data_IF_517221396049
#
_entry.id   IF_517221396049
#
_cell.length_a   1.000
_cell.length_b   1.000
_cell.length_c   1.000
_cell.angle_alpha   90.00
_cell.angle_beta   90.00
_cell.angle_gamma   90.00
#
_symmetry.space_group_name_H-M   'P 1'
#
loop_
_entity.id
_entity.type
_entity.pdbx_description
1 polymer ?
#
# COMPACT_ATOMS: atom_id res chain seq x y z
N UNK A 1 -13.65 -12.72 0.21
CA UNK A 1 -13.39 -11.21 0.70
C UNK A 1 -13.27 -10.34 -0.12
N UNK A 2 -12.43 -10.23 -0.87
CA UNK A 2 -12.28 -9.87 -2.86
C UNK A 2 -13.68 -9.09 -2.76
N UNK A 3 -14.93 -10.01 -2.32
CA UNK A 3 -16.43 -9.60 -3.02
C UNK A 3 -17.11 -8.79 -1.97
N UNK A 4 -16.45 -8.99 -0.39
CA UNK A 4 -17.13 -8.42 0.13
C UNK A 4 -16.49 -6.95 0.10
N UNK A 5 -15.53 -6.96 -0.22
CA UNK A 5 -14.63 -5.26 -0.24
C UNK A 5 -14.91 -4.92 -1.01
N UNK A 6 -15.09 -5.08 -2.32
CA UNK A 6 -15.78 -4.64 -3.88
C UNK A 6 -17.46 -3.82 -3.70
N UNK A 7 -18.19 -4.85 -3.44
CA UNK A 7 -19.61 -4.49 -2.82
C UNK A 7 -19.80 -3.49 -1.78
N UNK A 8 -19.29 -3.39 -0.79
CA UNK A 8 -19.33 -2.61 0.37
C UNK A 8 -18.26 -1.20 0.45
N UNK A 9 -17.52 -1.21 0.22
CA UNK A 9 -16.13 -0.40 -0.37
C UNK A 9 -15.69 0.07 -1.47
N UNK A 10 -15.01 -0.89 -2.45
CA UNK A 10 -14.83 -0.30 -3.60
C UNK A 10 -15.67 -0.01 -4.52
N UNK A 11 -16.81 -0.32 -4.52
CA UNK A 11 -17.83 0.03 -5.67
C UNK A 11 -18.34 0.94 -5.17
N UNK A 12 -18.75 0.94 -3.87
CA UNK A 12 -20.03 2.66 -3.68
C UNK A 12 -18.91 3.68 -3.31
N UNK A 13 -17.48 3.82 -2.79
CA UNK A 13 -16.77 4.60 -3.43
C UNK A 13 -16.24 5.40 -4.17
N UNK A 14 -15.84 4.55 -5.28
CA UNK A 14 -15.68 4.77 -6.95
C UNK A 14 -16.97 5.39 -7.34
N UNK A 15 -17.78 4.75 -7.04
CA UNK A 15 -19.19 5.50 -7.27
C UNK A 15 -19.35 6.93 -7.26
N UNK A 16 -19.13 7.05 -5.76
CA UNK A 16 -19.33 8.32 -4.87
C UNK A 16 -17.86 9.25 -5.45
N UNK A 17 -16.78 8.81 -6.24
CA UNK A 17 -15.69 9.65 -5.94
C UNK A 17 -16.74 9.83 -7.84
N UNK A 18 -16.78 9.27 -8.91
CA UNK A 18 -17.24 9.38 -10.21
C UNK A 18 -18.52 10.71 -9.99
N UNK A 19 -19.25 10.63 -9.26
CA UNK A 19 -20.34 11.35 -9.49
C UNK A 19 -19.89 12.86 -8.89
N UNK A 20 -19.06 13.00 -7.83
CA UNK A 20 -18.32 14.18 -6.96
C UNK A 20 -17.11 14.48 -7.28
N UNK A 21 -17.17 15.69 -8.37
CA UNK A 21 -15.72 15.96 -9.28
C UNK A 21 -14.54 16.37 -8.54
N UNK A 22 -15.16 17.14 -7.23
CA UNK A 22 -14.18 17.95 -6.71
C UNK A 22 -13.06 16.81 -5.50
N UNK A 23 -13.48 15.67 -5.50
CA UNK A 23 -12.67 14.31 -4.46
C UNK A 23 -11.59 13.79 -5.87
N UNK A 24 -10.20 13.74 -5.06
CA UNK A 24 -9.76 12.62 -5.08
C UNK A 24 -9.40 11.84 -4.45
N UNK A 25 -8.56 10.55 -4.96
CA UNK A 25 -8.04 9.63 -3.72
C UNK A 25 -7.15 9.33 -4.29
N UNK A 26 -5.54 8.24 -3.78
CA UNK A 26 -4.67 7.32 -3.80
C UNK A 26 -4.74 5.92 -3.12
N UNK A 27 -4.60 4.69 -4.12
CA UNK A 27 -5.35 3.89 -3.93
C UNK A 27 -4.51 2.96 -4.66
N UNK A 28 -4.10 2.10 -3.02
CA UNK A 28 -3.36 1.03 -3.41
C UNK A 28 -4.31 -0.52 -3.51
N UNK A 29 -3.87 -1.37 -4.36
CA UNK A 29 -4.51 -2.40 -4.92
C UNK A 29 -3.95 -3.36 -5.04
N UNK A 30 -3.51 -4.87 -4.40
CA UNK A 30 -2.71 -5.92 -4.45
C UNK A 30 -3.06 -6.47 -5.68
N UNK A 31 -2.07 -7.18 -6.64
CA UNK A 31 -2.01 -7.51 -8.00
C UNK A 31 -3.27 -8.44 -8.10
N UNK A 32 -3.40 -9.87 -6.83
CA UNK A 32 -4.65 -10.29 -6.84
C UNK A 32 -6.24 -9.85 -7.09
N UNK A 33 -6.06 -8.31 -6.34
CA UNK A 33 -7.47 -7.85 -6.06
C UNK A 33 -7.91 -6.84 -8.01
N UNK A 34 -6.37 -6.63 -8.46
CA UNK A 34 -6.77 -6.29 -9.76
C UNK A 34 -6.95 -7.06 -10.90
N UNK A 35 -6.07 -8.26 -10.86
CA UNK A 35 -6.42 -9.22 -11.85
C UNK A 35 -8.27 -10.16 -11.43
N UNK A 36 -8.33 -9.88 -10.35
CA UNK A 36 -10.11 -10.47 -9.92
C UNK A 36 -10.96 -9.51 -10.59
N UNK A 37 -10.61 -8.22 -10.38
CA UNK A 37 -11.48 -7.17 -11.02
C UNK A 37 -11.89 -7.07 -12.60
N UNK A 38 -10.38 -7.27 -13.11
CA UNK A 38 -10.35 -7.54 -14.32
C UNK A 38 -10.80 -8.97 -15.07
N UNK A 39 -11.23 -10.02 -14.38
CA UNK A 39 -11.90 -11.06 -14.29
C UNK A 39 -13.28 -11.03 -14.42
N UNK A 40 -13.42 -10.60 -13.48
CA UNK A 40 -15.24 -10.60 -13.02
C UNK A 40 -15.76 -9.34 -12.76
N UNK A 41 -15.15 -7.97 -12.83
CA UNK A 41 -15.96 -6.96 -12.82
C UNK A 41 -15.18 -5.97 -13.52
N UNK A 42 -15.26 -5.96 -14.83
CA UNK A 42 -14.71 -5.10 -15.96
C UNK A 42 -15.13 -3.80 -16.25
N UNK A 43 -16.48 -3.78 -15.78
CA UNK A 43 -17.12 -2.35 -15.50
C UNK A 43 -16.41 -1.69 -14.29
N UNK A 44 -16.49 -2.23 -13.08
CA UNK A 44 -15.52 -1.72 -11.98
C UNK A 44 -13.53 -1.15 -12.74
N UNK A 45 -13.52 -1.95 -13.21
CA UNK A 45 -12.03 -1.91 -13.91
C UNK A 45 -12.14 -0.78 -14.85
N UNK A 46 -13.19 -0.62 -15.56
CA UNK A 46 -12.87 0.39 -16.43
C UNK A 46 -13.74 1.86 -15.90
N UNK A 47 -13.97 2.07 -14.97
CA UNK A 47 -14.65 2.82 -13.81
C UNK A 47 -12.77 3.26 -13.22
N UNK A 48 -12.26 2.57 -12.08
CA UNK A 48 -10.67 2.91 -12.04
C UNK A 48 -10.27 3.41 -13.30
N UNK A 49 -10.04 2.84 -14.28
CA UNK A 49 -9.55 3.82 -15.26
C UNK A 49 -9.79 4.92 -15.67
N UNK A 50 -10.97 4.78 -16.13
CA UNK A 50 -11.61 6.43 -16.48
C UNK A 50 -11.17 7.53 -15.02
N UNK A 51 -11.35 7.24 -13.97
CA UNK A 51 -10.82 7.99 -12.31
C UNK A 51 -9.88 8.54 -12.93
N UNK A 52 -8.62 7.34 -12.52
CA UNK A 52 -7.37 7.76 -13.02
C UNK A 52 -6.81 8.76 -14.40
N UNK A 53 -7.81 8.49 -15.77
CA UNK A 53 -7.19 9.31 -16.71
C UNK A 53 -7.65 10.89 -16.59
N UNK A 54 -8.98 10.89 -15.92
CA UNK A 54 -9.25 12.11 -15.39
C UNK A 54 -8.58 13.10 -13.84
N UNK A 55 -7.36 12.27 -13.33
CA UNK A 55 -6.75 13.03 -12.43
C UNK A 55 -7.57 13.01 -11.24
N UNK A 56 -8.27 11.74 -10.78
CA UNK A 56 -8.70 12.08 -9.33
C UNK A 56 -8.75 10.62 -8.84
N UNK A 57 -8.25 9.45 -9.39
CA UNK A 57 -7.37 8.49 -9.10
C UNK A 57 -6.19 7.92 -9.14
N UNK A 58 -5.39 7.84 -8.16
CA UNK A 58 -3.91 7.29 -8.38
C UNK A 58 -4.06 5.93 -7.86
N UNK A 59 -3.33 5.20 -8.81
CA UNK A 59 -2.76 3.70 -8.22
C UNK A 59 -1.66 3.49 -8.18
N UNK A 60 -1.50 3.36 -6.71
CA UNK A 60 -0.51 2.87 -6.04
C UNK A 60 0.45 1.91 -6.45
N UNK A 61 1.91 1.57 -6.74
CA UNK A 61 2.26 0.84 -6.89
C UNK A 61 2.61 -0.19 -5.84
N UNK A 62 3.32 -1.38 -5.88
CA UNK A 62 4.44 -2.53 -4.68
C UNK A 62 4.89 -3.10 -5.25
N UNK A 63 5.29 -4.52 -4.67
CA UNK A 63 5.68 -6.00 -5.48
C UNK A 63 4.68 -6.33 -6.05
N UNK A 64 5.15 -6.87 -6.33
CA UNK A 64 4.07 -7.81 -7.38
C UNK A 64 3.33 -9.25 -6.69
N UNK A 65 3.65 -9.74 -5.89
CA UNK A 65 3.24 -10.45 -4.63
C UNK A 65 3.05 -10.52 -3.46
N UNK A 66 3.47 -9.04 -3.19
CA UNK A 66 2.99 -8.53 -1.91
C UNK A 66 4.05 -9.34 -1.02
N UNK A 67 5.42 -9.43 -1.72
CA UNK A 67 6.88 -9.64 -0.82
C UNK A 67 7.61 -8.68 -0.08
N UNK A 68 7.68 -8.63 0.79
CA UNK A 68 8.46 -7.68 1.35
C UNK A 68 9.98 -7.24 1.19
N UNK A 69 10.25 -6.55 0.22
CA UNK A 69 10.85 -6.02 -0.69
C UNK A 69 12.25 -6.30 0.13
N UNK A 70 12.81 -6.05 1.13
CA UNK A 70 14.07 -5.91 2.09
C UNK A 70 14.31 -7.63 2.08
N UNK A 71 13.66 -8.81 2.50
CA UNK A 71 13.68 -9.74 1.87
C UNK A 71 14.50 -10.36 0.79
N UNK A 72 13.85 -9.69 -0.36
CA UNK A 72 14.12 -10.12 -1.85
C UNK A 72 15.39 -9.81 -2.31
N UNK A 73 16.07 -10.61 -3.07
CA UNK A 73 17.32 -10.68 -3.82
C UNK A 73 17.38 -8.94 -4.27
N UNK A 74 18.64 -8.20 -4.21
CA UNK A 74 18.80 -6.93 -4.65
C UNK A 74 18.31 -6.82 -6.09
N UNK A 75 18.84 -7.67 -6.73
CA UNK A 75 18.74 -8.21 -8.15
C UNK A 75 16.94 -8.32 -8.74
N UNK A 76 16.21 -8.38 -8.11
CA UNK A 76 14.84 -9.10 -8.24
C UNK A 76 14.08 -8.30 -7.55
N UNK A 77 14.46 -7.16 -6.96
CA UNK A 77 13.10 -6.02 -6.54
C UNK A 77 12.60 -4.91 -7.35
N UNK A 78 13.56 -4.13 -7.93
CA UNK A 78 13.01 -3.60 -8.90
C UNK A 78 12.28 -4.32 -10.10
N UNK A 79 12.47 -5.46 -10.49
CA UNK A 79 11.78 -6.08 -11.60
C UNK A 79 10.36 -6.38 -10.97
N UNK A 80 10.39 -6.64 -9.62
CA UNK A 80 9.04 -6.99 -8.83
C UNK A 80 8.22 -6.11 -8.98
N UNK A 81 8.72 -4.75 -8.72
CA UNK A 81 8.12 -3.22 -8.97
C UNK A 81 7.60 -3.29 -10.44
N UNK A 82 8.56 -3.38 -11.51
CA UNK A 82 8.60 -2.95 -12.82
C UNK A 82 7.17 -4.08 -12.77
N UNK A 83 7.11 -5.35 -12.73
CA UNK A 83 6.16 -6.34 -12.99
C UNK A 83 4.51 -5.51 -12.42
N UNK A 84 4.83 -4.96 -11.42
CA UNK A 84 3.34 -4.73 -11.07
C UNK A 84 3.12 -3.40 -11.72
N UNK A 85 3.81 -2.07 -12.20
CA UNK A 85 3.64 -1.25 -12.72
C UNK A 85 2.88 -1.50 -14.31
N UNK A 86 3.78 -2.60 -14.53
CA UNK A 86 3.69 -2.75 -16.19
C UNK A 86 1.73 -3.34 -16.04
N UNK A 87 1.24 -4.31 -15.03
CA UNK A 87 0.00 -4.76 -15.16
C UNK A 87 -1.01 -3.41 -14.83
N UNK A 88 -0.58 -2.35 -13.86
CA UNK A 88 -1.53 -1.36 -13.87
C UNK A 88 -1.48 -0.45 -15.31
N UNK A 89 -0.20 -0.75 -16.02
CA UNK A 89 -0.29 -0.26 -17.64
C UNK A 89 -1.37 -0.49 -18.15
N UNK A 90 -1.40 -1.60 -18.33
CA UNK A 90 -1.97 -2.82 -18.88
C UNK A 90 -3.46 -2.82 -18.83
N UNK A 91 -3.97 -2.65 -17.48
CA UNK A 91 -5.14 -2.72 -16.84
C UNK A 91 -5.90 -1.23 -17.04
N UNK A 92 -4.91 -0.52 -16.29
CA UNK A 92 -5.73 0.61 -16.04
C UNK A 92 -5.34 2.28 -17.33
N UNK A 93 -4.09 1.81 -17.87
CA UNK A 93 -3.64 2.90 -18.77
C UNK A 93 -3.14 3.79 -18.42
N UNK A 94 -2.34 3.39 -17.06
CA UNK A 94 -2.04 4.97 -15.86
C UNK A 94 -0.09 4.01 -15.54
N UNK A 95 0.29 5.45 -15.73
CA UNK A 95 1.86 5.48 -15.33
C UNK A 95 1.93 5.52 -13.74
N UNK A 96 1.91 4.61 -12.21
CA UNK A 96 2.37 4.41 -11.10
C UNK A 96 3.86 5.50 -10.90
N UNK A 97 3.74 6.15 -9.93
CA UNK A 97 5.07 6.71 -9.83
C UNK A 97 4.99 6.81 -8.27
N UNK A 98 4.40 6.23 -7.51
CA UNK A 98 4.23 6.21 -5.95
C UNK A 98 4.10 4.67 -5.57
N UNK A 99 4.76 4.09 -4.29
CA UNK A 99 5.01 3.27 -4.21
C UNK A 99 4.64 3.16 -2.90
N UNK A 100 3.58 1.98 -2.50
CA UNK A 100 3.23 1.92 -0.84
C UNK A 100 4.27 0.75 -0.35
N UNK A 101 5.07 1.17 0.49
CA UNK A 101 5.61 0.09 1.19
C UNK A 101 5.00 -1.42 2.19
N UNK A 102 4.63 -2.00 1.62
CA UNK A 102 4.20 -3.13 1.98
C UNK A 102 4.91 -4.10 3.19
N UNK A 103 3.75 -4.49 4.45
CA UNK A 103 4.32 -4.51 5.16
C UNK A 103 4.69 -3.55 6.02
N UNK A 104 5.09 -1.94 5.79
CA UNK A 104 5.53 -1.15 6.08
C UNK A 104 6.65 -1.38 6.87
N UNK A 105 7.65 -2.11 6.23
CA UNK A 105 9.21 -2.66 6.51
C UNK A 105 9.62 -1.68 5.29
N UNK A 106 10.62 -1.05 6.28
CA UNK A 106 11.64 -0.06 5.57
C UNK A 106 12.92 -0.76 5.74
N UNK A 107 13.84 -0.41 4.55
CA UNK A 107 15.45 0.40 4.95
C UNK A 107 15.54 1.04 4.06
N UNK A 108 16.34 2.32 3.84
CA UNK A 108 17.31 2.83 2.86
C UNK A 108 17.51 2.39 1.56
N UNK A 109 18.13 1.06 1.62
CA UNK A 109 18.09 0.37 0.33
C UNK A 109 17.27 -0.05 -0.37
N UNK A 110 15.74 0.74 -0.22
CA UNK A 110 14.24 0.26 -1.20
C UNK A 110 14.53 2.08 -1.97
N UNK A 111 15.00 3.32 -1.44
CA UNK A 111 15.25 4.35 -2.06
C UNK A 111 16.33 4.26 -3.61
N UNK A 112 17.59 3.13 -3.06
CA UNK A 112 18.19 2.81 -4.68
C UNK A 112 17.55 2.10 -5.54
N UNK A 113 16.67 0.82 -4.86
CA UNK A 113 15.66 0.05 -5.68
C UNK A 113 14.96 0.97 -6.61
N UNK A 114 14.14 1.90 -6.04
CA UNK A 114 13.05 2.64 -6.18
C UNK A 114 13.75 3.75 -7.59
N UNK A 115 14.59 4.02 -7.38
CA UNK A 115 15.12 4.97 -8.49
C UNK A 115 16.00 3.82 -9.94
N UNK A 116 15.96 3.01 -9.63
CA UNK A 116 16.10 2.05 -10.84
C UNK A 116 14.46 1.78 -11.54
N UNK A 117 13.42 2.35 -11.00
CA UNK A 117 12.14 2.14 -11.60
C UNK A 117 11.85 3.89 -11.94
N UNK A 118 10.43 3.74 -12.29
CA UNK A 118 9.85 5.25 -12.73
C UNK A 118 8.91 5.69 -11.12
N UNK A 119 10.01 5.28 -9.94
CA UNK A 119 8.95 5.40 -8.55
C UNK A 119 10.02 6.72 -8.07
N UNK A 120 9.40 7.97 -7.67
CA UNK A 120 9.90 8.95 -7.30
C UNK A 120 9.63 9.18 -5.63
N UNK A 121 8.60 8.74 -5.11
CA UNK A 121 7.97 9.00 -4.33
C UNK A 121 7.22 7.58 -3.13
N UNK A 122 7.17 7.72 -1.65
CA UNK A 122 6.74 5.93 -1.19
C UNK A 122 5.62 6.89 0.44
N UNK A 123 5.12 6.00 -0.26
CA UNK A 123 3.73 6.00 1.11
C UNK A 123 3.92 5.32 2.27
N UNK A 124 3.86 5.73 3.43
CA UNK A 124 4.88 4.73 4.38
C UNK A 124 3.94 5.34 5.89
N UNK A 125 3.99 4.57 6.87
CA UNK A 125 3.68 5.11 8.55
C UNK A 125 4.62 6.07 8.66
N UNK A 126 4.85 7.04 9.55
CA UNK A 126 5.76 7.49 10.77
C UNK A 126 5.62 6.94 11.80
N UNK A 127 4.74 6.72 12.51
CA UNK A 127 5.09 5.08 13.66
C UNK A 127 5.84 4.14 13.87
N UNK A 128 7.04 3.99 14.29
CA UNK A 128 7.80 3.43 14.80
C UNK A 128 7.18 2.18 15.69
N UNK A 129 7.08 1.16 15.23
CA UNK A 129 6.13 0.02 15.91
C UNK A 129 7.14 -1.09 17.04
N UNK A 130 8.05 -1.07 16.38
CA UNK A 130 9.24 -1.30 17.68
C UNK A 130 9.31 -0.20 18.42
N UNK A 131 9.99 1.15 18.77
CA UNK A 131 10.05 1.93 19.53
C UNK A 131 8.81 2.41 20.47
N UNK A 132 7.42 2.63 19.60
CA UNK A 132 6.34 2.91 19.52
C UNK A 132 6.16 4.64 20.08
N UNK A 133 6.79 4.86 19.30
CA UNK A 133 7.36 6.45 19.05
C UNK A 133 7.01 7.10 17.54
N UNK A 134 6.33 8.35 16.94
CA UNK A 134 6.00 8.47 15.86
C UNK A 134 7.56 9.38 15.75
N UNK A 135 7.85 9.58 14.29
CA UNK A 135 8.90 9.90 13.92
C UNK A 135 9.06 10.94 13.42
N UNK A 136 8.00 11.04 12.05
CA UNK A 136 7.59 11.82 11.07
C UNK A 136 6.24 11.67 10.79
N UNK A 137 5.63 13.21 10.83
CA UNK A 137 4.18 13.25 10.44
C UNK A 137 4.06 14.22 9.48
N UNK A 138 5.18 14.92 8.99
CA UNK A 138 4.98 15.84 7.81
C UNK A 138 5.75 15.37 6.20
N UNK A 139 5.39 15.13 5.10
CA UNK A 139 6.62 14.48 3.76
C UNK A 139 7.55 15.68 3.74
N UNK A 140 8.79 14.39 4.01
CA UNK A 140 10.06 14.75 3.70
C UNK A 140 10.62 14.10 2.77
N UNK A 141 11.93 14.40 2.25
CA UNK A 141 12.91 13.75 1.12
C UNK A 141 14.21 13.02 1.73
N UNK A 142 14.05 12.18 1.56
CA UNK A 142 15.22 11.24 2.16
C UNK A 142 16.26 10.80 0.83
N UNK A 143 17.59 10.97 1.22
CA UNK A 143 18.60 10.50 0.32
C UNK A 143 19.52 9.20 0.46
N UNK A 144 19.54 8.30 -0.23
CA UNK A 144 20.21 7.36 -0.16
C UNK A 144 21.33 7.07 -1.25
N UNK A 145 22.78 7.09 -0.86
CA UNK A 145 23.84 6.76 -2.32
C UNK A 145 23.55 7.89 -3.65
N UNK A 146 22.92 9.26 -3.42
CA UNK A 146 23.16 10.08 -4.21
C UNK A 146 21.67 10.19 -5.43
N UNK A 147 20.81 8.94 -4.59
CA UNK A 147 19.12 8.83 -5.48
C UNK A 147 18.29 9.02 -3.94
N UNK A 148 17.26 9.98 -4.81
CA UNK A 148 16.18 10.86 -3.72
C UNK A 148 15.30 10.04 -4.17
N UNK A 149 14.15 10.00 -2.90
CA UNK A 149 12.64 9.60 -2.90
C UNK A 149 12.19 10.26 -2.16
N UNK A 150 10.58 11.21 -2.34
CA UNK A 150 9.75 11.86 -1.04
C UNK A 150 8.97 10.59 -0.61
N UNK A 151 9.29 10.78 0.83
CA UNK A 151 8.43 10.27 1.39
C UNK A 151 7.20 10.67 2.31
N UNK A 152 6.37 10.02 2.32
CA UNK A 152 4.81 10.69 2.66
C UNK A 152 4.38 9.94 3.97
N UNK A 153 4.65 10.08 4.96
CA UNK A 153 4.01 9.69 6.34
C UNK A 153 2.45 10.33 6.39
N UNK A 154 1.49 8.61 6.44
CA UNK A 154 0.39 9.20 7.32
C UNK A 154 0.11 9.02 8.69
N UNK A 155 -0.74 9.74 8.61
CA UNK A 155 -1.26 9.91 10.68
C UNK A 155 -1.56 9.08 11.01
N UNK A 156 -0.90 8.83 12.37
CA UNK A 156 -0.39 7.46 13.19
C UNK A 156 -1.90 7.55 13.74
N UNK A 157 -2.92 8.87 14.39
CA UNK A 157 -3.90 8.33 14.91
C UNK A 157 -5.01 7.74 14.19
N UNK A 158 -5.31 8.25 12.78
CA UNK A 158 -5.95 7.94 12.13
C UNK A 158 -5.67 6.10 11.72
N UNK A 159 -4.63 5.89 11.34
CA UNK A 159 -3.97 4.24 11.38
C UNK A 159 -4.31 3.64 12.48
N UNK A 160 -4.15 3.85 14.02
CA UNK A 160 -4.53 3.62 14.88
C UNK A 160 -6.21 3.44 15.39
N UNK A 161 -7.06 4.21 14.95
CA UNK A 161 -8.69 4.29 15.30
C UNK A 161 -9.08 3.29 14.16
N UNK A 162 -8.56 3.11 12.66
CA UNK A 162 -8.99 1.98 11.83
C UNK A 162 -8.59 0.83 12.52
N UNK A 163 -7.13 0.53 12.81
CA UNK A 163 -6.75 -0.84 13.62
C UNK A 163 -7.64 -0.75 14.73
N UNK A 164 -7.54 -0.40 15.65
CA UNK A 164 -8.58 -0.45 17.18
C UNK A 164 -10.02 -0.68 16.58
N UNK A 165 -10.69 -0.14 15.33
CA UNK A 165 -11.83 -1.06 14.85
C UNK A 165 -12.00 -2.11 14.51
N UNK A 166 -11.03 -2.46 13.91
CA UNK A 166 -10.47 -3.99 13.19
C UNK A 166 -10.18 -4.95 14.38
N UNK A 167 -9.80 -4.67 15.94
CA UNK A 167 -9.63 -5.43 16.86
C UNK A 167 -10.73 -5.39 17.53
N UNK A 168 -12.13 -5.11 17.33
CA UNK A 168 -13.24 -4.87 18.12
C UNK A 168 -13.40 -3.96 19.25
N UNK A 169 -11.96 -2.81 19.15
CA UNK A 169 -12.40 -2.11 20.31
C UNK A 169 -12.75 -0.44 20.34
N UNK A 170 -13.12 -0.37 19.42
CA UNK A 170 -14.35 0.72 19.11
C UNK A 170 -15.26 0.46 18.04
N UNK A 171 -16.65 1.19 18.18
CA UNK A 171 -17.36 0.71 17.25
C UNK A 171 -16.89 1.75 15.93
N UNK A 172 -17.68 1.46 14.72
CA UNK A 172 -18.03 2.11 13.53
C UNK A 172 -18.26 3.44 14.16
N UNK A 173 -19.51 3.61 14.44
CA UNK A 173 -19.05 4.70 14.90
C UNK A 173 -18.48 6.14 15.49
N UNK A 174 -17.78 5.29 16.56
CA UNK A 174 -16.50 5.70 17.14
C UNK A 174 -15.72 5.74 16.27
N UNK A 175 -15.22 5.46 15.55
CA UNK A 175 -13.83 5.36 14.31
C UNK A 175 -14.78 6.61 13.64
N UNK A 176 -15.98 6.79 12.85
CA UNK A 176 -15.89 7.93 12.30
C UNK A 176 -16.52 9.12 13.09
N UNK A 177 -16.65 9.53 14.08
CA UNK A 177 -16.67 10.79 14.76
C UNK A 177 -15.38 10.95 15.17
N UNK A 178 -14.58 10.20 15.25
CA UNK A 178 -13.02 10.71 16.11
C UNK A 178 -12.19 10.67 14.80
N UNK A 179 -12.39 10.33 13.52
CA UNK A 179 -12.07 10.61 12.40
C UNK A 179 -12.49 12.17 11.77
N UNK A 180 -13.24 12.64 12.38
CA UNK A 180 -13.97 13.96 11.84
C UNK A 180 -13.18 14.91 12.66
N UNK A 181 -13.09 14.28 14.18
CA UNK A 181 -12.81 15.22 15.20
C UNK A 181 -10.80 15.48 14.76
N UNK A 182 -10.16 14.28 13.81
CA UNK A 182 -9.11 14.32 13.26
C UNK A 182 -8.45 15.37 12.25
N UNK A 183 -9.53 15.54 11.18
CA UNK A 183 -9.79 16.51 10.39
C UNK A 183 -10.23 17.80 10.56
N UNK A 184 -10.72 18.04 11.79
CA UNK A 184 -11.10 19.54 12.15
C UNK A 184 -10.03 19.73 13.15
N UNK A 185 -9.16 19.00 13.62
CA UNK A 185 -7.82 19.57 14.63
C UNK A 185 -6.71 19.89 13.80
N UNK A 186 -6.85 19.47 12.61
CA UNK A 186 -5.42 19.57 11.43
C UNK A 186 -5.98 20.41 10.06
N UNK A 187 -6.38 21.39 11.07
CA UNK A 187 -6.43 22.98 9.39
C UNK A 187 -5.34 23.46 8.96
N UNK A 188 -4.87 23.10 9.48
CA UNK A 188 -3.06 23.75 9.41
C UNK A 188 -1.95 23.64 8.69
N UNK A 189 -1.92 21.89 8.12
CA UNK A 189 -1.02 21.49 7.71
C UNK A 189 -1.86 20.10 6.83
N UNK A 190 -0.93 19.62 5.85
CA UNK A 190 -1.12 18.53 5.31
C UNK A 190 -1.82 17.64 6.02
N UNK A 191 -2.59 16.56 5.89
CA UNK A 191 -3.19 15.57 6.34
C UNK A 191 -3.11 14.38 5.38
N UNK A 192 -2.22 13.21 5.37
CA UNK A 192 -2.55 12.33 4.72
C UNK A 192 -3.07 11.06 5.46
N UNK A 193 -4.33 10.68 5.36
CA UNK A 193 -5.36 9.58 5.80
C UNK A 193 -4.50 8.18 4.91
N UNK A 194 -4.49 7.35 5.61
CA UNK A 194 -4.48 5.92 5.16
C UNK A 194 -5.80 4.83 5.93
N UNK A 195 -6.81 4.52 4.92
CA UNK A 195 -7.77 4.11 5.54
C UNK A 195 -7.35 2.11 5.55
N UNK A 196 -7.00 1.48 5.69
CA UNK A 196 -6.83 -0.29 5.69
C UNK A 196 -8.16 -0.61 5.55
N UNK A 197 -8.49 -0.92 4.18
CA UNK A 197 -9.64 -1.61 4.27
C UNK A 197 -9.91 -3.14 4.37
N UNK A 198 -8.46 -4.06 4.94
CA UNK A 198 -8.18 -5.34 5.69
C UNK A 198 -8.78 -4.84 7.07
N UNK A 199 -8.44 -4.13 7.99
CA UNK A 199 -8.90 -3.75 9.01
C UNK A 199 -10.21 -3.22 9.06
N UNK A 200 -10.93 -2.34 8.24
CA UNK A 200 -12.01 -2.42 7.83
C UNK A 200 -13.53 -3.55 7.98
N UNK A 201 -12.66 -4.56 7.23
CA UNK A 201 -13.78 -5.62 6.60
C UNK A 201 -13.57 -6.66 7.72
N UNK A 202 -12.38 -6.48 8.82
CA UNK A 202 -12.30 -7.68 9.94
C UNK A 202 -12.72 -7.06 10.84
N UNK A 203 -13.04 -5.59 11.43
CA UNK A 203 -14.03 -5.10 11.91
C UNK A 203 -15.58 -5.28 12.09
N UNK A 204 -16.12 -4.87 10.74
CA UNK A 204 -17.18 -5.07 10.50
C UNK A 204 -17.24 -6.95 10.35
N UNK A 205 -16.60 -7.96 10.36
CA UNK A 205 -16.53 -9.17 10.50
C UNK A 205 -17.26 -9.41 12.33
N UNK A 206 -17.10 -8.78 13.41
CA UNK A 206 -17.64 -8.82 14.30
C UNK A 206 -19.59 -7.90 14.23
N UNK A 207 -19.40 -7.55 13.61
CA UNK A 207 -20.59 -6.88 13.32
C UNK A 207 -20.82 -6.24 12.04
N UNK A 208 -21.48 -7.82 11.59
CA UNK A 208 -22.41 -7.73 9.84
C UNK A 208 -23.15 -6.73 9.67
N UNK A 209 -24.17 -6.04 10.36
CA UNK A 209 -24.58 -4.48 9.64
C UNK A 209 -23.77 -3.92 9.60
N UNK A 210 -22.42 -3.45 9.92
CA UNK A 210 -21.51 -2.21 9.80
C UNK A 210 -21.22 -2.53 8.00
N UNK A 211 -21.28 -3.78 7.64
CA UNK A 211 -20.74 -3.83 5.83
C UNK A 211 -21.33 -3.05 5.25
N UNK A 212 -22.86 -2.33 5.22
CA UNK A 212 -23.53 -1.64 4.27
C UNK A 212 -23.25 0.04 4.57
N UNK A 213 -22.16 -0.18 5.92
CA UNK A 213 -22.04 1.43 6.60
C UNK A 213 -20.57 1.76 6.32
N UNK A 214 -19.48 0.70 5.83
CA UNK A 214 -18.37 0.81 5.48
C UNK A 214 -17.76 2.00 4.45
N UNK A 215 -18.64 2.52 3.56
CA UNK A 215 -18.41 3.27 2.58
C UNK A 215 -18.37 5.03 3.13
N UNK A 216 -19.27 5.05 4.28
CA UNK A 216 -19.56 5.77 4.89
C UNK A 216 -18.31 6.58 5.69
N UNK A 217 -17.24 5.63 6.14
CA UNK A 217 -16.14 5.90 6.64
C UNK A 217 -15.31 7.23 5.58
N UNK A 218 -15.48 6.93 4.19
CA UNK A 218 -14.81 7.60 3.58
C UNK A 218 -15.71 9.00 2.97
N UNK A 219 -16.43 8.64 2.93
CA UNK A 219 -17.91 9.55 3.21
C UNK A 219 -17.93 10.52 3.29
N UNK A 220 -17.63 10.18 5.16
CA UNK A 220 -17.46 11.17 6.10
C UNK A 220 -16.09 11.89 6.30
N UNK A 221 -15.02 11.29 5.47
CA UNK A 221 -13.96 12.18 5.57
C UNK A 221 -13.93 13.33 4.47
N UNK A 222 -14.50 12.45 3.40
CA UNK A 222 -14.85 13.75 1.90
C UNK A 222 -15.41 15.04 2.60
N UNK A 223 -16.85 14.39 3.05
CA UNK A 223 -17.09 15.73 3.45
C UNK A 223 -17.24 16.78 4.86
N UNK A 224 -16.50 16.12 5.32
CA UNK A 224 -15.52 16.88 6.71
C UNK A 224 -14.92 17.54 6.35
N UNK A 225 -14.02 16.89 5.35
CA UNK A 225 -12.93 18.15 4.66
C UNK A 225 -13.12 19.15 3.91
N UNK A 226 -14.41 18.57 3.20
CA UNK A 226 -15.16 19.52 2.11
C UNK A 226 -15.57 20.77 2.99
N UNK A 227 -16.09 20.52 4.03
CA UNK A 227 -16.58 21.18 4.94
C UNK A 227 -15.58 22.03 5.53
N UNK A 228 -14.75 22.12 5.55
CA UNK A 228 -13.33 23.00 6.25
C UNK A 228 -12.44 23.35 5.05
N UNK A 229 -13.12 23.05 4.11
CA UNK A 229 -12.37 23.57 2.55
C UNK A 229 -10.75 23.09 2.16
N UNK A 230 -10.75 21.55 2.91
CA UNK A 230 -9.51 21.51 2.36
C UNK A 230 -9.48 21.31 0.66
N UNK A 231 -8.24 21.24 0.22
CA UNK A 231 -8.06 21.08 -1.33
C UNK A 231 -6.82 19.58 -1.13
N UNK A 232 -8.19 18.66 -1.70
CA UNK A 232 -8.13 17.48 -2.04
C UNK A 232 -6.43 17.49 -3.27
N UNK A 233 -5.83 16.42 -2.87
CA UNK A 233 -4.20 16.38 -3.47
C UNK A 233 -4.03 14.69 -3.40
N UNK A 234 -3.41 14.41 -5.07
CA UNK A 234 -3.27 13.21 -4.76
C UNK A 234 -1.67 12.97 -4.55
N UNK A 235 -1.15 11.51 -3.85
CA UNK A 235 0.14 11.25 -3.20
C UNK A 235 0.83 11.41 -4.63
N UNK A 236 0.87 11.93 -5.71
CA UNK A 236 1.97 11.79 -6.67
C UNK A 236 2.66 13.30 -6.89
N UNK A 237 1.23 14.32 -6.22
CA UNK A 237 1.12 15.04 -6.49
C UNK A 237 2.21 16.20 -5.32
N UNK A 238 1.86 15.55 -4.01
CA UNK A 238 2.61 15.70 -2.81
C UNK A 238 4.26 15.66 -3.14
N UNK A 239 5.05 16.56 -2.55
CA UNK A 239 6.37 16.60 -2.42
C UNK A 239 7.41 16.86 -1.11
N UNK A 240 8.33 16.34 -0.90
CA UNK A 240 9.09 16.35 0.42
C UNK A 240 9.47 17.75 0.48
N UNK A 241 9.02 18.63 1.71
CA UNK A 241 9.46 19.68 1.84
C UNK A 241 10.96 19.77 2.78
N UNK A 242 11.27 19.27 3.31
CA UNK A 242 12.28 18.98 4.03
C UNK A 242 13.22 17.70 3.60
N UNK A 243 14.72 17.85 3.84
CA UNK A 243 15.79 16.68 4.32
C UNK A 243 14.93 16.36 5.26
N UNK A 244 14.65 14.24 5.32
CA UNK A 244 14.86 13.48 6.89
C UNK A 244 15.22 12.24 6.37
N UNK A 245 14.65 11.68 7.19
CA UNK A 245 15.53 10.07 7.16
C UNK A 245 14.24 8.99 8.22
N UNK A 246 14.42 7.83 7.51
CA UNK A 246 14.05 6.63 8.39
C UNK A 246 15.02 5.63 8.63
N UNK A 247 14.81 4.82 9.82
CA UNK A 247 15.85 4.23 9.92
C UNK A 247 15.64 2.59 9.35
N UNK A 248 15.94 1.70 9.15
CA UNK A 248 16.00 0.56 9.17
C UNK A 248 14.60 -0.16 10.08
N UNK A 249 13.46 -0.52 9.81
CA UNK A 249 12.66 -0.42 11.18
C UNK A 249 10.96 -1.42 9.98
N UNK A 250 10.44 -1.36 11.31
CA UNK A 250 9.27 -1.93 11.10
C UNK A 250 8.34 -0.80 11.66
N UNK A 251 7.37 -0.58 10.31
CA UNK A 251 6.53 1.04 10.75
C UNK A 251 5.38 0.29 10.96
N UNK A 252 3.88 1.99 11.20
CA UNK A 252 2.80 1.24 11.49
C UNK A 252 1.83 0.53 12.19
N UNK A 253 0.74 0.42 11.91
CA UNK A 253 0.29 -0.38 13.08
C UNK A 253 -0.93 -1.57 12.32
N UNK A 254 -0.38 -2.02 10.76
CA UNK A 254 -0.93 -3.06 10.44
C UNK A 254 -0.36 -4.21 10.73
N UNK A 255 1.05 -4.73 12.19
CA UNK A 255 1.22 -5.68 12.45
C UNK A 255 1.62 -5.91 13.81
N UNK A 256 1.43 -6.64 14.57
CA UNK A 256 1.82 -6.60 15.78
C UNK A 256 3.49 -7.03 15.70
N UNK A 257 4.22 -6.54 16.12
CA UNK A 257 5.26 -6.62 16.62
C UNK A 257 5.77 -7.47 17.79
N UNK A 258 4.93 -7.50 18.45
CA UNK A 258 4.98 -7.93 19.86
C UNK A 258 6.18 -7.71 20.68
N UNK A 259 7.74 -8.51 20.63
CA UNK A 259 8.91 -8.77 21.26
C UNK A 259 9.49 -8.61 20.45
N UNK A 260 9.50 -8.48 19.35
CA UNK A 260 10.68 -8.25 17.53
C UNK A 260 11.07 -7.09 17.75
N UNK A 261 12.70 -6.94 17.45
CA UNK A 261 13.07 -5.19 17.53
C UNK A 261 12.98 -5.14 15.87
N UNK A 262 13.03 -5.88 15.41
CA UNK A 262 13.29 -5.78 13.67
C UNK A 262 12.22 -6.89 12.85
N UNK A 263 11.92 -6.90 11.76
CA UNK A 263 11.13 -7.67 11.26
C UNK A 263 12.21 -9.10 10.91
N UNK A 264 13.53 -8.79 10.89
CA UNK A 264 14.90 -9.84 10.72
C UNK A 264 15.02 -10.91 11.75
N UNK A 265 14.52 -10.49 12.74
CA UNK A 265 14.44 -10.93 14.14
C UNK A 265 13.46 -12.08 13.67
N UNK A 266 12.87 -12.16 13.36
CA UNK A 266 11.77 -13.35 13.34
C UNK A 266 12.54 -14.89 12.43
N UNK A 267 13.34 -14.34 11.79
CA UNK A 267 13.74 -15.51 11.02
C UNK A 267 15.26 -15.79 11.88
N UNK A 268 16.11 -15.18 13.16
CA UNK A 268 16.86 -15.67 13.74
C UNK A 268 15.98 -16.06 14.86
N UNK A 269 14.92 -15.57 15.39
CA UNK A 269 14.05 -16.62 16.86
C UNK A 269 13.28 -17.77 16.14
N UNK A 270 12.96 -17.79 15.10
CA UNK A 270 12.05 -19.13 14.48
C UNK A 270 12.89 -20.10 13.18
N UNK A 271 13.41 -20.83 13.25
CA UNK A 271 14.19 -21.61 12.52
C UNK A 271 13.71 -22.45 11.02
N UNK A 272 12.26 -22.23 11.43
CA UNK A 272 11.23 -23.13 10.28
C UNK A 272 11.28 -21.92 9.42
N UNK A 273 11.22 -20.38 9.85
CA UNK A 273 11.20 -18.89 8.50
C UNK A 273 12.45 -19.28 8.10
N UNK A 274 13.20 -19.26 8.57
CA UNK A 274 14.53 -19.31 8.38
C UNK A 274 15.44 -20.33 7.24
N UNK A 275 14.29 -21.66 7.71
CA UNK A 275 14.77 -22.58 6.68
C UNK A 275 13.57 -22.29 5.26
N UNK A 276 12.80 -21.61 5.18
CA UNK A 276 11.95 -21.88 4.53
C UNK A 276 12.51 -20.70 3.49
N UNK A 277 12.67 -19.34 3.84
CA UNK A 277 13.49 -18.09 3.36
C UNK A 277 14.56 -18.79 2.58
N UNK A 278 15.51 -19.51 3.43
CA UNK A 278 16.41 -19.88 2.80
C UNK A 278 16.51 -20.85 1.30
N UNK A 279 15.73 -21.96 1.75
CA UNK A 279 15.11 -22.92 0.67
C UNK A 279 14.42 -21.51 -0.83
N UNK A 280 13.50 -21.13 -0.24
CA UNK A 280 13.07 -20.11 -1.43
C UNK A 280 14.04 -19.32 -1.89
N UNK A 281 15.14 -18.59 -1.74
CA UNK A 281 15.91 -17.93 -2.11
C UNK A 281 16.82 -18.96 -3.10
N UNK A 282 17.78 -20.23 -2.17
CA UNK A 282 18.62 -20.95 -2.94
C UNK A 282 17.59 -21.55 -4.72
N UNK A 283 16.55 -21.69 -4.39
CA UNK A 283 15.47 -22.32 -5.70
C UNK A 283 15.38 -21.29 -6.70
N UNK A 284 15.43 -19.51 -5.72
CA UNK A 284 15.35 -18.73 -6.82
C UNK A 284 17.12 -18.52 -8.25
N UNK A 285 17.74 -18.62 -7.09
CA UNK A 285 18.89 -18.36 -7.27
C UNK A 285 19.49 -19.75 -8.79
N UNK A 286 19.03 -20.88 -8.03
CA UNK A 286 19.12 -21.94 -9.47
C UNK A 286 17.87 -21.94 -10.64
N UNK A 287 16.84 -21.04 -10.56
CA UNK A 287 15.67 -20.67 -11.50
C UNK A 287 16.42 -19.56 -12.75
N UNK A 288 17.45 -18.61 -11.77
CA UNK A 288 17.97 -17.75 -12.39
C UNK A 288 19.01 -18.38 -12.94
N UNK A 289 19.81 -18.61 -12.67
CA UNK A 289 20.81 -19.96 -13.83
C UNK A 289 20.28 -20.23 -14.47
N UNK A 290 19.47 -21.53 -14.82
CA UNK A 290 18.59 -21.74 -15.65
C UNK A 290 17.82 -20.44 -16.98
N UNK A 291 17.46 -19.47 -16.64
CA UNK A 291 17.27 -18.78 -17.17
C UNK A 291 18.06 -18.16 -18.45
N UNK A 292 19.26 -18.38 -17.81
CA UNK A 292 20.48 -17.69 -19.04
C UNK A 292 20.70 -19.03 -19.78
N UNK A 293 20.78 -20.47 -19.58
CA UNK A 293 20.97 -21.55 -20.21
C UNK A 293 19.89 -21.87 -21.26
N UNK A 294 20.57 -20.83 -23.09
CA UNK A 294 19.49 -21.11 -23.72
C UNK A 294 19.27 -22.71 -24.07
N UNK A 295 20.32 -23.39 -23.65
CA UNK A 295 19.93 -25.34 -24.32
C UNK A 295 18.85 -25.66 -23.48
N UNK A 296 18.68 -25.59 -21.96
CA UNK A 296 17.62 -26.38 -21.32
C UNK A 296 16.33 -25.53 -21.64
N UNK A 297 16.60 -24.09 -21.94
CA UNK A 297 14.95 -23.44 -23.18
C UNK A 297 14.71 -24.43 -24.41
N UNK A 298 15.33 -24.97 -24.58
CA UNK A 298 15.02 -25.46 -25.88
C UNK A 298 15.15 -27.01 -25.35
N UNK A 299 15.08 -27.68 -24.62
CA UNK A 299 14.92 -29.03 -23.92
C UNK A 299 13.52 -28.83 -23.36
N UNK A 300 13.11 -27.83 -22.43
CA UNK A 300 11.50 -27.64 -22.12
C UNK A 300 10.56 -27.71 -23.22
N UNK A 301 11.16 -27.15 -24.33
CA UNK A 301 10.11 -26.93 -25.42
C UNK A 301 9.87 -28.06 -25.94
N UNK A 302 11.25 -28.80 -26.60
CA UNK A 302 10.82 -30.01 -27.26
C UNK A 302 10.58 -31.09 -26.33
N UNK A 303 10.15 -31.17 -25.10
CA UNK A 303 9.20 -31.84 -24.36
C UNK A 303 7.45 -32.15 -24.81
N UNK A 304 7.12 -33.23 -24.78
CA UNK A 304 5.27 -33.14 -25.58
C UNK A 304 4.54 -32.97 -24.08
N UNK A 305 3.81 -31.96 -24.46
CA UNK A 305 3.37 -31.30 -23.39
C UNK A 305 2.54 -32.49 -23.01
N UNK A 306 2.42 -32.57 -21.52
CA UNK A 306 1.45 -33.41 -21.27
C UNK A 306 -0.11 -32.87 -20.56
#
# INVERSE_FOLDING_TARGET
MFDRALSFIFKPVLTYLYSNKEFCLSLYEPTAMMRFLAQKFPEVNLLISSLAKSGRLELLTGTYNQNVLTLMQPKDRSLAIEKTTTLIRRLYSYRASTYFSYGQIWTPSVISTLSKTDISRTVISGYDAVSKSVIHTSPFTMNDLGKKVDVLPFNDECAKLVSSYGQNEISLTDLISSLQKIIKKNTAQDLILMINVDHLCQGASFHREDDELLKEVFISIFEGAKSLNYDFTLAKDVSGYNPGCLDEGWYGRDVYTSSLKSFRQMFVQNGNYRYLLNRAVMLLDEVAKYKKNHDVKRELQSLPSC
#
